data_IF_713121502963
#
_entry.id   IF_713121502963
#
_cell.length_a   1.000
_cell.length_b   1.000
_cell.length_c   1.000
_cell.angle_alpha   90.00
_cell.angle_beta   90.00
_cell.angle_gamma   90.00
#
_symmetry.space_group_name_H-M   'P 1'
#
loop_
_entity.id
_entity.type
_entity.pdbx_description
1 polymer ?
#
# COMPACT_ATOMS: atom_id res chain seq x y z
N UNK A 1 -44.64 32.57 14.80
CA UNK A 1 -43.19 32.20 15.88
C UNK A 1 -43.57 30.52 16.11
N UNK A 2 -44.32 29.98 16.76
CA UNK A 2 -44.45 27.88 17.04
C UNK A 2 -44.27 27.63 15.98
N UNK A 3 -44.36 27.70 14.78
CA UNK A 3 -44.02 26.97 13.60
C UNK A 3 -42.34 26.81 13.13
N UNK A 4 -42.03 28.07 13.24
CA UNK A 4 -40.51 27.82 12.91
C UNK A 4 -39.31 27.54 14.09
N UNK A 5 -40.01 27.91 15.39
CA UNK A 5 -39.24 27.35 16.04
C UNK A 5 -39.61 25.50 16.49
N UNK A 6 -40.74 24.66 15.93
CA UNK A 6 -40.93 23.58 15.66
C UNK A 6 -39.78 23.07 14.59
N UNK A 7 -39.87 23.87 13.43
CA UNK A 7 -38.95 23.53 12.17
C UNK A 7 -37.22 23.55 12.44
N UNK A 8 -36.83 24.54 13.35
CA UNK A 8 -35.38 24.88 13.73
C UNK A 8 -34.97 24.09 14.49
N UNK A 9 -36.18 23.18 15.70
CA UNK A 9 -35.42 22.11 16.46
C UNK A 9 -35.57 20.78 15.72
N UNK A 10 -36.37 20.85 15.26
CA UNK A 10 -36.55 19.27 14.03
C UNK A 10 -35.52 19.21 13.10
N UNK A 11 -34.50 20.69 12.59
CA UNK A 11 -33.28 20.69 11.68
C UNK A 11 -32.65 20.55 12.64
N UNK A 12 -31.92 20.67 14.22
CA UNK A 12 -31.16 20.81 14.77
C UNK A 12 -30.82 18.76 15.21
N UNK A 13 -31.97 18.55 15.88
CA UNK A 13 -32.09 17.45 15.89
C UNK A 13 -31.64 16.21 14.49
N UNK A 14 -32.26 16.83 13.74
CA UNK A 14 -31.53 15.94 12.10
C UNK A 14 -30.13 15.62 11.83
N UNK A 15 -29.37 16.89 12.45
CA UNK A 15 -27.71 17.27 12.37
C UNK A 15 -26.87 15.86 13.74
N UNK A 16 -27.78 16.62 14.84
CA UNK A 16 -27.40 15.75 15.89
C UNK A 16 -27.25 14.06 15.56
N UNK A 17 -28.53 13.46 14.86
CA UNK A 17 -28.90 12.45 14.40
C UNK A 17 -27.65 11.62 13.28
N UNK A 18 -26.84 12.56 12.85
CA UNK A 18 -26.19 12.04 11.31
C UNK A 18 -25.02 11.07 12.15
N UNK A 19 -25.47 10.22 12.03
CA UNK A 19 -24.57 9.22 12.49
C UNK A 19 -23.23 9.79 12.10
N UNK A 20 -21.87 9.02 12.20
CA UNK A 20 -20.57 9.38 11.59
C UNK A 20 -21.03 8.18 10.19
N UNK A 21 -20.70 8.52 9.23
CA UNK A 21 -20.31 8.12 8.05
C UNK A 21 -19.22 7.28 8.08
N UNK A 22 -19.08 5.58 8.68
CA UNK A 22 -17.96 4.76 8.42
C UNK A 22 -17.87 4.10 7.10
N UNK A 23 -17.16 5.51 6.72
CA UNK A 23 -16.25 5.09 5.37
C UNK A 23 -15.52 3.89 5.45
N UNK A 24 -15.99 2.62 5.10
CA UNK A 24 -15.13 1.31 5.03
C UNK A 24 -13.87 1.46 4.49
N UNK A 25 -13.25 1.43 5.37
CA UNK A 25 -11.34 1.13 5.27
C UNK A 25 -11.13 0.21 4.16
N UNK A 26 -11.37 0.89 2.60
CA UNK A 26 -11.29 0.47 1.28
C UNK A 26 -9.53 -0.25 1.42
N UNK A 27 -9.61 -1.56 0.94
CA UNK A 27 -7.82 -2.03 1.03
C UNK A 27 -7.46 -1.75 0.65
N UNK A 28 -6.17 -0.47 0.39
CA UNK A 28 -5.70 -0.02 -0.76
C UNK A 28 -4.11 -0.25 -0.55
N UNK A 29 -3.68 -1.36 -1.66
CA UNK A 29 -2.44 -1.63 -2.17
C UNK A 29 -2.33 -0.64 -3.00
N UNK A 30 -1.01 0.29 -3.67
CA UNK A 30 -0.62 0.54 -4.78
C UNK A 30 0.85 0.57 -5.04
N UNK A 31 1.09 0.62 -6.02
CA UNK A 31 2.29 0.60 -6.42
C UNK A 31 2.86 2.00 -7.73
N UNK A 32 3.73 2.36 -7.26
CA UNK A 32 4.66 3.45 -8.10
C UNK A 32 5.26 3.16 -8.59
N UNK A 33 5.84 3.31 -10.14
CA UNK A 33 6.49 2.64 -10.89
C UNK A 33 7.07 4.03 -11.29
N UNK A 34 8.43 4.79 -10.97
CA UNK A 34 9.20 5.66 -12.08
C UNK A 34 10.49 5.01 -13.04
N UNK A 35 10.22 5.76 -13.78
CA UNK A 35 11.27 5.70 -14.98
C UNK A 35 11.46 6.43 -15.72
N UNK A 36 12.89 6.91 -15.85
CA UNK A 36 13.49 8.09 -16.49
C UNK A 36 15.17 7.80 -16.77
N UNK A 37 16.00 8.87 -17.28
CA UNK A 37 17.52 8.47 -17.36
C UNK A 37 17.86 8.14 -16.52
N UNK A 38 17.63 8.35 -15.08
CA UNK A 38 18.87 8.25 -13.85
C UNK A 38 18.62 7.12 -13.74
N UNK A 39 17.32 6.15 -13.56
CA UNK A 39 17.58 4.77 -13.35
C UNK A 39 15.57 4.51 -13.32
N UNK A 40 15.35 3.36 -12.35
CA UNK A 40 13.97 3.10 -12.88
C UNK A 40 14.03 3.26 -10.64
N UNK A 41 12.68 3.25 -10.57
CA UNK A 41 12.82 2.44 -9.24
C UNK A 41 11.04 2.54 -8.89
N UNK A 42 10.79 1.68 -7.93
CA UNK A 42 9.24 1.41 -7.59
C UNK A 42 8.77 1.28 -6.13
N UNK A 43 8.00 1.98 -5.61
CA UNK A 43 7.06 2.09 -4.21
C UNK A 43 5.83 0.87 -3.84
N UNK A 44 6.24 0.06 -3.33
CA UNK A 44 4.99 -0.62 -2.61
C UNK A 44 4.30 0.22 -1.88
N UNK A 45 3.25 -0.16 -1.60
CA UNK A 45 2.54 0.48 -0.37
C UNK A 45 1.54 -0.63 -0.21
N UNK A 46 1.21 -1.31 0.93
CA UNK A 46 0.05 -2.03 1.36
C UNK A 46 0.01 -1.78 2.88
N UNK A 47 -1.55 -2.96 3.37
CA UNK A 47 -1.79 -2.72 5.01
C UNK A 47 -0.93 -3.96 5.79
N UNK A 48 -0.21 -4.11 6.35
CA UNK A 48 0.38 -4.79 7.28
C UNK A 48 -0.79 -5.76 7.38
N UNK A 49 -1.95 -5.88 7.61
CA UNK A 49 -3.05 -7.14 7.60
C UNK A 49 -2.62 -7.61 6.06
N UNK A 50 -2.29 -7.10 5.04
CA UNK A 50 -2.49 -7.88 4.15
C UNK A 50 -1.13 -8.65 3.92
N UNK A 51 -0.26 -7.74 4.26
CA UNK A 51 1.47 -8.74 4.11
C UNK A 51 1.41 -9.84 5.43
N UNK A 52 0.88 -9.66 6.47
CA UNK A 52 0.96 -10.61 7.47
C UNK A 52 -0.12 -12.17 6.89
N UNK A 53 -0.99 -11.92 6.15
CA UNK A 53 -2.21 -12.95 5.82
C UNK A 53 -1.08 -13.76 5.26
N UNK A 54 -0.02 -12.77 3.87
CA UNK A 54 0.85 -14.04 3.43
C UNK A 54 1.92 -14.24 3.51
N UNK A 55 2.42 -14.03 4.61
CA UNK A 55 4.15 -14.31 5.44
C UNK A 55 4.22 -14.96 6.64
N UNK A 56 4.14 -16.44 6.90
CA UNK A 56 4.08 -17.22 7.93
C UNK A 56 5.06 -16.67 8.86
N UNK A 57 4.12 -16.74 10.40
CA UNK A 57 4.86 -16.03 11.52
C UNK A 57 5.57 -14.71 11.51
N UNK A 58 4.48 -13.64 10.81
CA UNK A 58 4.63 -12.47 10.99
C UNK A 58 3.16 -11.94 11.07
N UNK A 59 3.15 -10.92 12.58
CA UNK A 59 1.98 -10.46 12.57
C UNK A 59 2.14 -9.03 12.08
N UNK A 60 0.43 -8.61 12.05
CA UNK A 60 0.57 -7.08 11.54
C UNK A 60 1.17 -6.10 12.81
N UNK A 61 0.98 -6.10 13.64
CA UNK A 61 1.76 -5.51 14.75
C UNK A 61 2.83 -5.76 14.76
N UNK A 62 3.85 -6.84 14.46
CA UNK A 62 5.25 -6.62 14.07
C UNK A 62 5.63 -6.18 13.16
N UNK A 63 4.96 -5.92 11.81
CA UNK A 63 5.22 -4.95 10.83
C UNK A 63 5.17 -3.34 11.00
N UNK A 64 4.53 -3.25 11.98
CA UNK A 64 4.38 -1.70 12.35
C UNK A 64 5.27 -1.48 13.16
N UNK A 65 6.17 -1.84 13.98
CA UNK A 65 7.23 -2.03 14.80
C UNK A 65 8.62 -1.63 13.80
N UNK A 66 9.40 -0.43 13.94
CA UNK A 66 10.29 -0.91 12.90
C UNK A 66 11.37 -1.43 12.96
N UNK A 67 12.12 -2.01 14.38
CA UNK A 67 13.03 -3.16 14.35
C UNK A 67 12.39 -4.66 14.01
N UNK A 68 10.99 -5.05 14.18
CA UNK A 68 10.57 -6.32 13.40
C UNK A 68 10.37 -6.30 12.07
N UNK A 69 10.08 -5.07 11.64
CA UNK A 69 9.74 -4.81 10.36
C UNK A 69 11.61 -5.11 9.35
N UNK A 70 12.87 -4.70 10.21
CA UNK A 70 14.16 -4.91 9.79
C UNK A 70 14.35 -6.01 9.58
N UNK A 71 13.65 -6.57 10.62
CA UNK A 71 14.05 -8.71 10.69
C UNK A 71 13.34 -9.03 9.62
N UNK A 72 12.19 -8.74 8.71
CA UNK A 72 10.36 -9.33 8.05
C UNK A 72 11.69 -9.32 6.48
N UNK A 73 11.96 -7.99 6.41
CA UNK A 73 12.61 -7.57 4.73
C UNK A 73 13.22 -8.65 3.99
N UNK A 74 13.74 -9.50 3.88
CA UNK A 74 13.92 -10.72 3.19
C UNK A 74 12.49 -11.43 2.80
N UNK A 75 11.69 -11.22 3.60
CA UNK A 75 11.00 -11.94 3.41
C UNK A 75 9.78 -11.58 2.70
N UNK A 76 9.45 -9.98 3.12
CA UNK A 76 8.52 -9.12 2.17
C UNK A 76 9.12 -8.82 0.98
N UNK A 77 10.61 -9.12 0.94
CA UNK A 77 11.24 -8.62 -0.43
C UNK A 77 10.90 -9.93 -1.34
N UNK A 78 10.82 -11.11 -0.78
CA UNK A 78 10.54 -12.90 -1.63
C UNK A 78 9.29 -12.30 -2.01
N UNK A 79 8.11 -11.69 -1.43
CA UNK A 79 6.88 -12.20 -1.50
C UNK A 79 6.38 -10.76 -2.63
N UNK A 80 6.85 -10.00 -2.21
CA UNK A 80 6.73 -9.00 -3.42
C UNK A 80 7.48 -9.22 -4.95
N UNK A 81 8.58 -9.73 -5.25
CA UNK A 81 9.01 -10.40 -6.24
C UNK A 81 8.50 -11.50 -7.01
N UNK A 82 7.94 -12.16 -6.37
CA UNK A 82 6.89 -13.89 -6.74
C UNK A 82 5.64 -12.57 -7.17
N UNK A 83 5.11 -11.65 -6.85
CA UNK A 83 3.84 -10.74 -6.91
C UNK A 83 4.30 -9.46 -8.20
N UNK A 84 5.00 -8.70 -8.20
CA UNK A 84 5.61 -7.75 -9.03
C UNK A 84 6.93 -8.09 -9.58
N UNK A 85 6.28 -7.93 -11.14
CA UNK A 85 7.57 -7.98 -12.07
C UNK A 85 7.71 -6.78 -13.35
N UNK A 86 8.69 -6.12 -13.53
CA UNK A 86 8.80 -5.26 -14.34
C UNK A 86 9.48 -5.48 -15.87
N UNK A 87 9.42 -5.46 -16.78
CA UNK A 87 10.04 -5.58 -17.71
C UNK A 87 10.55 -4.51 -19.02
N UNK A 88 11.45 -4.15 -19.34
CA UNK A 88 11.90 -3.72 -19.91
C UNK A 88 12.69 -3.93 -21.12
N UNK A 89 11.75 -3.55 -22.89
CA UNK A 89 12.22 -4.70 -23.56
C UNK A 89 12.10 -6.01 -24.02
N UNK A 90 11.30 -6.57 -23.14
CA UNK A 90 11.17 -8.26 -22.70
C UNK A 90 12.36 -8.59 -21.82
N UNK A 91 12.87 -8.03 -21.12
CA UNK A 91 13.92 -8.03 -20.28
C UNK A 91 13.80 -7.94 -18.83
N UNK A 92 13.90 -8.80 -17.71
CA UNK A 92 13.47 -8.34 -16.63
C UNK A 92 14.13 -7.52 -15.54
N UNK A 93 13.49 -6.64 -14.73
CA UNK A 93 14.57 -5.79 -13.94
C UNK A 93 14.54 -6.62 -12.51
N UNK A 94 15.54 -6.82 -12.51
CA UNK A 94 15.71 -7.17 -10.63
C UNK A 94 15.26 -6.09 -9.75
N UNK A 95 14.45 -6.45 -8.73
CA UNK A 95 14.22 -5.73 -7.74
C UNK A 95 15.07 -5.80 -6.75
N UNK A 96 15.88 -4.64 -6.27
CA UNK A 96 16.70 -4.72 -4.73
C UNK A 96 16.15 -3.55 -3.65
N UNK A 97 15.94 -3.76 -2.58
CA UNK A 97 15.31 -3.20 -1.94
C UNK A 97 15.90 -2.44 -1.42
N UNK A 98 15.27 -0.95 -1.43
CA UNK A 98 16.02 0.05 -0.88
C UNK A 98 15.69 0.35 0.70
N UNK A 99 14.46 0.49 1.07
CA UNK A 99 13.90 0.56 2.57
C UNK A 99 13.08 -0.08 2.33
N UNK A 100 12.68 0.09 3.71
CA UNK A 100 11.18 -0.84 4.04
C UNK A 100 10.53 0.26 5.77
N UNK A 101 9.50 0.63 5.87
CA UNK A 101 9.20 1.75 6.51
C UNK A 101 8.02 1.52 7.09
N UNK A 102 7.27 1.39 8.13
CA UNK A 102 5.98 1.47 8.60
C UNK A 102 5.04 2.60 8.80
N UNK A 103 4.24 2.63 8.28
CA UNK A 103 3.15 3.86 8.57
C UNK A 103 2.40 3.46 9.29
N UNK A 104 2.82 3.60 10.48
CA UNK A 104 1.96 3.23 11.81
C UNK A 104 0.78 3.97 11.97
N UNK A 105 0.47 5.07 11.38
CA UNK A 105 -0.69 6.00 11.45
C UNK A 105 -1.75 5.22 10.48
N UNK A 106 -1.42 4.69 9.43
CA UNK A 106 -2.24 3.97 8.37
C UNK A 106 -2.36 2.91 8.21
N UNK A 107 -1.55 1.96 9.69
CA UNK A 107 -1.59 0.30 9.39
C UNK A 107 -0.87 0.11 8.43
N UNK A 108 -0.06 0.52 7.53
CA UNK A 108 0.65 0.10 6.31
C UNK A 108 2.19 -0.04 6.13
N UNK A 109 2.24 -0.34 5.35
CA UNK A 109 3.87 -0.77 5.26
C UNK A 109 4.56 -0.72 4.09
N UNK A 110 5.36 0.31 3.74
CA UNK A 110 6.33 1.04 2.18
C UNK A 110 7.41 0.12 2.40
N UNK A 111 7.76 -0.37 1.12
CA UNK A 111 8.75 -0.93 0.59
C UNK A 111 9.19 0.14 -0.74
N UNK A 112 10.40 0.17 -1.03
CA UNK A 112 10.61 0.88 -1.59
C UNK A 112 12.16 0.14 -2.82
N UNK A 113 12.30 0.22 -3.50
CA UNK A 113 12.76 -0.74 -4.55
C UNK A 113 13.65 0.02 -5.64
N UNK A 114 15.42 -0.13 -5.63
CA UNK A 114 15.59 0.03 -7.03
C UNK A 114 15.30 -1.21 -8.38
N UNK A 115 15.07 -1.13 -9.55
CA UNK A 115 14.67 -1.70 -10.44
C UNK A 115 16.29 -1.71 -11.13
N UNK A 116 16.93 -2.81 -11.50
CA UNK A 116 18.31 -2.97 -11.79
C UNK A 116 17.87 -3.81 -12.91
N UNK A 117 18.43 -3.29 -14.34
CA UNK A 117 18.38 -3.92 -15.37
C UNK A 117 19.34 -3.17 -16.39
N UNK A 118 18.54 -3.24 -18.14
CA UNK A 118 19.31 -2.33 -19.05
C UNK A 118 18.21 -1.21 -18.83
N UNK A 119 18.78 0.11 -19.43
CA UNK A 119 18.28 1.34 -19.77
C UNK A 119 18.61 2.08 -20.32
N UNK A 120 18.31 3.26 -20.97
CA UNK A 120 16.33 3.33 -21.02
C UNK A 120 16.15 2.36 -21.97
N UNK A 121 14.90 2.04 -21.64
CA UNK A 121 14.41 1.59 -22.43
C UNK A 121 12.86 1.95 -23.42
N UNK A 122 12.85 1.34 -24.90
CA UNK A 122 11.62 1.39 -25.40
C UNK A 122 10.13 1.28 -25.16
N UNK A 123 10.53 0.10 -24.74
CA UNK A 123 8.74 -0.30 -23.97
C UNK A 123 8.86 -1.28 -22.25
N UNK A 124 7.90 -0.68 -21.87
CA UNK A 124 7.71 -1.33 -20.44
C UNK A 124 6.64 -2.10 -20.39
N UNK A 125 6.72 -3.05 -19.59
CA UNK A 125 5.79 -3.76 -19.22
C UNK A 125 5.61 -4.20 -17.50
N UNK A 126 4.43 -4.54 -17.22
CA UNK A 126 4.51 -4.26 -15.52
C UNK A 126 2.96 -5.45 -15.08
N UNK A 127 3.51 -6.45 -14.53
CA UNK A 127 2.89 -7.11 -13.58
C UNK A 127 2.53 -7.67 -12.20
N UNK A 128 1.17 -6.95 -11.87
CA UNK A 128 0.80 -7.05 -10.37
C UNK A 128 -0.21 -7.72 -10.17
N UNK A 129 0.58 -8.29 -8.86
CA UNK A 129 -0.80 -9.82 -8.39
C UNK A 129 -0.35 -9.95 -6.72
N UNK A 130 0.09 -8.44 -6.20
CA UNK A 130 0.24 -7.96 -4.76
C UNK A 130 -0.67 -9.05 -3.97
N UNK A 131 -1.96 -8.81 -3.80
CA UNK A 131 -2.80 -9.74 -2.59
C UNK A 131 -4.16 -10.06 -3.61
N UNK A 132 -4.09 -11.51 -3.29
CA UNK A 132 -6.08 -11.79 -3.43
C UNK A 132 -6.93 -11.12 -2.55
N UNK A 133 -8.22 -11.01 -3.21
CA UNK A 133 -9.42 -10.56 -1.81
C UNK A 133 -10.52 -11.45 -2.54
N UNK A 134 -10.63 -12.76 -1.79
CA UNK A 134 -11.89 -13.60 -2.11
C UNK A 134 -12.83 -13.00 -1.07
#
# INVERSE_FOLDING_TARGET
MKRRMCAALAGLAAILLSGAAFGHDLPLSYVDVRIDRSGAEATIEASAKNFSRELSGVTEESLLEPSTLASDTDQLSALLASRFAVEADGEPLRLQLLAAEPLAARRDVRLRFQLIGKQPAAAVQVNCDLFSFD
#
